data_IF_460905628956
#
_entry.id   IF_460905628956
#
_cell.length_a   1.000
_cell.length_b   1.000
_cell.length_c   1.000
_cell.angle_alpha   90.00
_cell.angle_beta   90.00
_cell.angle_gamma   90.00
#
_symmetry.space_group_name_H-M   'P 1'
#
loop_
_entity.id
_entity.type
_entity.pdbx_description
1 polymer ?
#
# COMPACT_ATOMS: atom_id res chain seq x y z
N UNK A 1 7.01 9.82 10.29
CA UNK A 1 6.99 10.26 8.94
C UNK A 1 5.99 11.58 8.88
N UNK A 2 6.31 12.16 9.50
CA UNK A 2 4.77 12.88 9.59
C UNK A 2 5.23 14.43 9.35
N UNK A 3 6.12 15.04 8.09
CA UNK A 3 6.17 16.01 7.62
C UNK A 3 4.85 16.04 6.66
N UNK A 4 4.55 17.03 5.53
CA UNK A 4 3.65 17.14 4.73
C UNK A 4 4.58 16.27 3.11
N UNK A 5 3.69 15.21 2.45
CA UNK A 5 3.80 14.87 1.50
C UNK A 5 2.80 14.94 0.39
N UNK A 6 3.60 14.46 -0.96
CA UNK A 6 2.52 14.46 -2.26
C UNK A 6 1.24 13.37 -2.18
N UNK A 7 0.01 14.06 -2.19
CA UNK A 7 -0.74 12.64 -1.41
C UNK A 7 -1.63 12.69 -3.16
N UNK A 8 -1.87 11.52 -3.26
CA UNK A 8 -3.00 11.46 -4.00
C UNK A 8 -4.26 12.07 -4.25
N UNK A 9 -4.83 12.49 -5.39
CA UNK A 9 -6.16 13.95 -5.16
C UNK A 9 -7.31 12.95 -5.38
N UNK A 10 -6.90 11.75 -6.47
CA UNK A 10 -7.81 10.91 -7.02
C UNK A 10 -9.09 10.57 -6.68
N UNK A 11 -10.38 10.32 -7.27
CA UNK A 11 -11.31 9.83 -6.71
C UNK A 11 -11.74 9.71 -4.78
N UNK A 12 -11.98 11.55 -4.68
CA UNK A 12 -11.88 11.87 -3.36
C UNK A 12 -13.45 10.74 -2.30
N UNK A 13 -14.40 10.95 -3.58
CA UNK A 13 -15.59 10.58 -2.54
C UNK A 13 -15.32 9.30 -2.69
N UNK A 14 -14.54 7.95 -2.99
CA UNK A 14 -14.39 7.06 -2.53
C UNK A 14 -13.26 6.82 -0.91
N UNK A 15 -13.10 7.85 -0.56
CA UNK A 15 -12.36 7.45 1.12
C UNK A 15 -13.30 7.89 1.77
N UNK A 16 -14.35 6.65 1.75
CA UNK A 16 -15.05 5.90 2.87
C UNK A 16 -15.02 5.23 3.92
N UNK A 17 -13.26 4.79 3.77
CA UNK A 17 -13.03 4.05 5.47
C UNK A 17 -12.16 4.83 6.42
N UNK A 18 -12.52 4.97 7.67
CA UNK A 18 -11.86 5.44 8.32
C UNK A 18 -10.80 4.60 9.21
N UNK A 19 -9.39 5.09 9.30
CA UNK A 19 -8.46 4.25 10.07
C UNK A 19 -7.78 5.37 11.42
N UNK A 20 -6.77 4.88 11.79
CA UNK A 20 -6.59 5.42 13.09
C UNK A 20 -5.82 7.01 12.30
N UNK A 21 -5.89 7.79 13.51
CA UNK A 21 -5.77 8.93 13.32
C UNK A 21 -6.45 9.82 12.42
N UNK A 22 -7.19 9.49 12.00
CA UNK A 22 -8.09 10.44 10.97
C UNK A 22 -7.68 10.37 9.70
N UNK A 23 -7.12 9.23 9.43
CA UNK A 23 -6.98 8.96 8.01
C UNK A 23 -7.76 7.98 7.20
N UNK A 24 -8.69 8.80 6.35
CA UNK A 24 -9.51 7.88 5.07
C UNK A 24 -8.83 7.33 4.32
N UNK A 25 -9.73 5.93 4.06
CA UNK A 25 -8.63 5.28 2.58
C UNK A 25 -9.84 4.89 2.13
N UNK A 26 -9.74 3.91 0.85
CA UNK A 26 -10.74 3.97 -0.24
C UNK A 26 -11.24 2.08 0.02
N UNK A 27 -10.55 1.11 0.92
CA UNK A 27 -11.09 0.12 1.09
C UNK A 27 -11.02 -0.33 2.36
N UNK A 28 -11.84 -1.58 2.44
CA UNK A 28 -11.76 -2.11 3.65
C UNK A 28 -10.75 -2.91 4.32
N UNK A 29 -10.16 -3.51 3.34
CA UNK A 29 -8.50 -4.26 3.49
C UNK A 29 -7.24 -3.26 3.67
N UNK A 30 -7.45 -1.97 3.05
CA UNK A 30 -6.68 -0.64 2.96
C UNK A 30 -6.62 -0.30 4.58
N UNK A 31 -7.64 0.00 4.94
CA UNK A 31 -8.42 0.15 6.62
C UNK A 31 -7.80 -0.62 7.76
N UNK A 32 -7.68 -1.89 7.54
CA UNK A 32 -7.03 -3.01 8.46
C UNK A 32 -5.46 -3.34 8.08
N UNK A 33 -5.06 -2.92 6.81
CA UNK A 33 -3.35 -2.49 7.00
C UNK A 33 -2.86 -1.09 7.67
N UNK A 34 -3.49 -0.06 7.59
CA UNK A 34 -3.91 1.11 7.99
C UNK A 34 -3.72 1.13 9.67
N UNK A 35 -4.64 0.21 9.86
CA UNK A 35 -4.86 -0.07 11.71
C UNK A 35 -3.75 -0.80 11.88
N UNK A 36 -3.28 -1.91 10.84
CA UNK A 36 -2.40 -2.88 11.92
C UNK A 36 -0.67 -2.49 11.43
N UNK A 37 -0.58 -1.11 10.68
CA UNK A 37 0.96 -0.62 10.89
C UNK A 37 0.97 0.48 11.78
N UNK A 38 -0.36 0.99 12.42
CA UNK A 38 -0.44 1.99 13.50
C UNK A 38 -0.86 1.16 15.04
N UNK A 39 -0.82 -0.20 15.17
CA UNK A 39 -0.51 -0.18 16.19
C UNK A 39 0.73 -1.40 16.34
N UNK A 40 1.33 -1.51 15.74
CA UNK A 40 2.68 -2.10 15.61
C UNK A 40 3.84 -0.59 15.86
N UNK A 41 3.29 0.67 16.25
CA UNK A 41 3.88 2.04 15.59
C UNK A 41 5.04 1.76 14.43
N UNK A 42 4.71 1.81 13.26
CA UNK A 42 5.30 1.37 11.77
C UNK A 42 4.91 2.90 11.17
N UNK A 43 6.03 3.68 11.00
CA UNK A 43 5.64 4.97 10.25
C UNK A 43 5.38 4.43 9.05
N UNK A 44 3.70 4.94 8.06
CA UNK A 44 3.78 5.25 6.86
C UNK A 44 3.06 6.64 6.56
N UNK A 45 2.88 6.21 5.19
CA UNK A 45 2.19 7.37 4.11
C UNK A 45 1.06 6.64 3.38
N UNK A 46 -0.09 7.06 3.44
CA UNK A 46 -1.15 6.47 2.51
C UNK A 46 -0.89 7.57 1.18
N UNK A 47 -1.25 6.60 0.13
CA UNK A 47 -1.21 7.44 -1.18
C UNK A 47 -0.47 7.94 -1.47
N UNK A 48 0.79 8.25 -1.16
CA UNK A 48 1.92 8.58 -1.41
C UNK A 48 2.73 8.74 -3.28
N UNK A 49 2.74 9.88 -3.50
CA UNK A 49 2.64 9.88 -5.03
C UNK A 49 4.35 9.76 -5.41
N UNK A 50 4.97 8.84 -6.30
CA UNK A 50 6.28 8.33 -6.52
C UNK A 50 6.05 9.40 -8.06
N UNK A 51 7.49 9.94 -8.07
CA UNK A 51 7.60 10.01 -9.60
C UNK A 51 8.91 9.44 -10.19
N UNK A 52 8.62 8.44 -11.28
CA UNK A 52 9.46 7.80 -11.48
C UNK A 52 9.42 7.50 -13.09
N UNK A 53 10.72 7.98 -13.34
CA UNK A 53 10.49 7.92 -15.05
C UNK A 53 10.02 8.62 -15.97
N UNK A 54 9.22 9.72 -15.37
CA UNK A 54 8.01 10.80 -15.67
C UNK A 54 6.75 10.11 -15.48
N UNK A 55 6.25 9.24 -14.87
CA UNK A 55 5.37 8.55 -13.84
C UNK A 55 5.39 8.55 -13.12
N UNK A 56 4.10 9.36 -12.60
CA UNK A 56 3.39 9.38 -11.22
C UNK A 56 2.45 8.60 -10.64
N UNK A 57 3.35 7.46 -9.67
CA UNK A 57 2.68 6.45 -8.95
C UNK A 57 2.00 6.86 -7.40
N UNK A 58 0.76 6.22 -7.43
CA UNK A 58 0.98 6.18 -6.03
C UNK A 58 0.63 5.20 -5.44
N UNK A 59 1.68 4.89 -4.48
CA UNK A 59 1.45 3.22 -3.40
C UNK A 59 0.75 3.73 -2.32
N UNK A 60 -0.34 2.72 -2.44
CA UNK A 60 -1.16 2.89 -0.94
C UNK A 60 -0.69 3.16 -0.19
N UNK A 61 0.73 2.28 0.60
CA UNK A 61 1.31 2.64 1.64
C UNK A 61 2.70 2.99 0.98
N UNK A 62 3.42 3.94 1.60
CA UNK A 62 4.46 3.80 1.69
C UNK A 62 5.49 3.86 3.17
N UNK A 63 6.02 3.11 3.55
CA UNK A 63 6.31 2.60 5.21
C UNK A 63 7.80 2.57 4.82
N UNK A 64 8.20 3.40 6.41
CA UNK A 64 9.74 3.24 6.41
C UNK A 64 9.98 2.37 7.67
N UNK A 65 10.71 1.37 7.75
CA UNK A 65 10.79 0.58 8.57
C UNK A 65 11.41 1.27 9.47
N UNK A 66 10.88 0.89 10.98
CA UNK A 66 11.20 1.50 12.21
C UNK A 66 12.96 1.09 12.60
N UNK A 67 13.55 0.43 12.73
CA UNK A 67 14.99 0.39 12.78
C UNK A 67 15.59 0.47 11.84
N UNK A 68 15.99 -0.33 10.54
CA UNK A 68 16.59 0.18 9.21
C UNK A 68 16.67 1.28 8.81
N UNK A 69 15.56 2.24 8.94
CA UNK A 69 15.02 3.24 7.96
C UNK A 69 15.20 3.20 6.37
N UNK A 70 14.76 1.48 6.34
CA UNK A 70 14.61 2.12 4.74
C UNK A 70 13.21 1.74 4.88
N UNK A 71 13.04 1.85 3.12
CA UNK A 71 11.53 2.35 2.71
C UNK A 71 10.95 1.20 1.83
N UNK A 72 9.85 0.85 2.37
CA UNK A 72 9.19 -0.38 1.65
C UNK A 72 7.81 0.39 1.17
N UNK A 73 7.38 -0.53 -0.02
CA UNK A 73 5.87 -0.10 -0.37
C UNK A 73 5.13 -1.02 -0.19
N UNK A 74 3.96 -1.16 0.24
CA UNK A 74 2.97 -2.25 0.42
C UNK A 74 2.00 -1.79 -0.62
N UNK A 75 1.39 -2.39 -1.34
CA UNK A 75 0.42 -2.08 -2.51
C UNK A 75 -0.88 -3.38 -2.22
N UNK A 76 -1.91 -3.06 -2.38
CA UNK A 76 -2.93 -4.29 -2.07
C UNK A 76 -4.07 -3.96 -3.21
N UNK A 77 -4.05 -5.44 -3.89
CA UNK A 77 -4.92 -5.35 -5.18
C UNK A 77 -6.35 -6.22 -4.95
N UNK A 78 -7.30 -5.35 -4.56
CA UNK A 78 -8.43 -5.87 -4.12
C UNK A 78 -9.46 -6.85 -4.99
N UNK A 79 -9.32 -6.23 -6.48
CA UNK A 79 -10.24 -7.10 -7.66
C UNK A 79 -9.42 -7.87 -8.56
N UNK A 80 -9.19 -8.54 -8.25
CA UNK A 80 -8.22 -9.88 -9.25
C UNK A 80 -9.35 -10.21 -10.01
N UNK A 81 -10.25 -10.26 -9.85
CA UNK A 81 -11.74 -11.17 -10.59
C UNK A 81 -12.34 -9.86 -11.17
N UNK A 82 -11.35 -8.90 -11.54
CA UNK A 82 -11.96 -8.36 -12.61
C UNK A 82 -10.57 -8.26 -13.78
N UNK A 83 -10.96 -8.33 -15.19
CA UNK A 83 -10.40 -8.88 -16.28
C UNK A 83 -9.35 -7.52 -16.67
N UNK A 84 -9.82 -6.09 -16.08
CA UNK A 84 -9.66 -4.83 -16.88
C UNK A 84 -8.62 -4.11 -15.53
N UNK A 85 -8.76 -4.77 -14.56
CA UNK A 85 -8.08 -4.54 -12.98
C UNK A 85 -6.52 -5.49 -13.31
N UNK A 86 -6.26 -6.21 -13.79
CA UNK A 86 -5.46 -7.27 -14.32
C UNK A 86 -4.46 -6.04 -14.78
N UNK A 87 -4.45 -5.81 -16.23
CA UNK A 87 -3.56 -5.01 -16.87
C UNK A 87 -3.19 -3.45 -15.98
N UNK A 88 -3.79 -3.32 -15.45
CA UNK A 88 -3.33 -1.76 -14.66
C UNK A 88 -2.44 -2.83 -13.38
N UNK A 89 -2.52 -3.75 -12.94
CA UNK A 89 -2.08 -4.02 -11.57
C UNK A 89 -0.48 -4.56 -13.25
N UNK A 90 -0.35 -5.44 -13.98
CA UNK A 90 0.95 -5.47 -14.61
C UNK A 90 1.90 -4.39 -14.63
N UNK A 91 0.84 -2.93 -15.42
CA UNK A 91 1.67 -1.90 -15.51
C UNK A 91 2.02 -1.37 -14.44
N UNK A 92 1.23 -1.47 -13.67
CA UNK A 92 2.15 -0.90 -12.01
C UNK A 92 3.31 -1.37 -11.30
N UNK A 93 3.26 -2.98 -11.25
CA UNK A 93 4.32 -4.00 -11.05
C UNK A 93 5.57 -3.45 -12.09
N UNK A 94 5.22 -3.68 -13.42
CA UNK A 94 6.71 -3.17 -14.16
C UNK A 94 6.72 -1.40 -14.17
N UNK A 95 5.87 -0.68 -13.47
CA UNK A 95 6.78 0.52 -13.56
C UNK A 95 7.15 0.55 -12.19
N UNK A 96 7.08 0.03 -10.91
CA UNK A 96 8.01 -0.29 -9.89
C UNK A 96 9.16 -1.08 -10.37
N UNK A 97 9.16 -2.01 -10.87
CA UNK A 97 10.22 -2.64 -10.89
C UNK A 97 11.39 -1.84 -11.89
N UNK A 98 11.18 -1.13 -13.11
CA UNK A 98 12.13 -0.16 -13.45
C UNK A 98 12.35 0.78 -12.70
N UNK A 99 11.78 1.33 -11.74
CA UNK A 99 12.51 2.18 -10.39
C UNK A 99 13.41 1.07 -9.72
N UNK A 100 13.51 0.23 -9.78
CA UNK A 100 14.29 -0.72 -8.61
C UNK A 100 13.39 -0.63 -6.86
N UNK A 101 12.38 -0.73 -7.51
CA UNK A 101 11.04 -1.11 -6.76
C UNK A 101 10.44 -2.76 -6.92
N UNK A 102 11.29 -3.91 -6.30
CA UNK A 102 11.46 -4.78 -6.68
C UNK A 102 10.24 -5.81 -5.83
N UNK A 103 9.13 -6.57 -6.35
CA UNK A 103 8.42 -7.37 -5.36
C UNK A 103 9.03 -8.29 -4.93
N UNK A 104 8.71 -8.52 -3.47
CA UNK A 104 9.71 -9.50 -2.64
C UNK A 104 11.17 -8.92 -1.56
N UNK A 105 11.30 -7.62 -2.41
CA UNK A 105 12.58 -6.92 -1.87
C UNK A 105 11.86 -5.69 -0.67
N UNK A 106 11.56 -4.87 -1.68
CA UNK A 106 11.23 -2.97 -0.97
C UNK A 106 9.78 -2.84 -1.72
N UNK A 107 9.40 -3.87 -2.35
CA UNK A 107 7.61 -3.86 -2.87
C UNK A 107 7.10 -5.29 -2.11
N UNK A 108 6.21 -5.31 -1.09
CA UNK A 108 4.96 -6.11 -0.88
C UNK A 108 3.49 -5.96 -1.46
N UNK A 109 3.36 -6.55 -1.70
CA UNK A 109 2.45 -6.87 -2.63
C UNK A 109 1.39 -7.87 -1.47
N UNK A 110 -0.51 -7.73 -1.60
CA UNK A 110 -1.28 -8.53 -0.96
C UNK A 110 -2.67 -8.47 -2.24
N UNK A 111 -3.19 -9.14 -1.81
CA UNK A 111 -3.81 -9.90 -2.99
C UNK A 111 -4.96 -10.41 -2.28
N UNK A 112 -6.53 -9.75 -3.26
CA UNK A 112 -7.49 -10.54 -2.66
C UNK A 112 -8.61 -10.82 -3.77
N UNK A 113 -9.57 -11.71 -3.87
CA UNK A 113 -10.76 -11.91 -4.34
C UNK A 113 -11.93 -11.70 -3.88
N UNK A 114 -13.25 -11.72 -4.15
CA UNK A 114 -14.73 -12.05 -3.38
C UNK A 114 -14.30 -13.43 -2.92
N UNK A 115 -14.44 -14.33 -3.00
CA UNK A 115 -13.90 -15.57 -2.86
C UNK A 115 -12.93 -15.87 -1.43
N UNK A 116 -11.43 -14.89 -1.75
CA UNK A 116 -10.48 -15.06 -0.68
C UNK A 116 -10.21 -13.98 -0.14
N UNK A 117 -10.95 -12.87 0.97
CA UNK A 117 -10.27 -11.99 0.90
C UNK A 117 -9.22 -11.38 1.76
N UNK A 118 -8.70 -10.47 2.28
CA UNK A 118 -7.82 -10.40 3.13
C UNK A 118 -7.74 -10.29 4.65
N UNK A 119 -7.33 -11.25 5.16
CA UNK A 119 -7.36 -11.48 6.57
C UNK A 119 -6.20 -10.71 7.13
N UNK A 120 -6.45 -10.81 8.93
CA UNK A 120 -5.48 -9.88 9.53
C UNK A 120 -5.02 -10.68 9.90
N UNK A 121 -4.52 -11.45 10.15
CA UNK A 121 -3.38 -12.62 10.00
C UNK A 121 -2.17 -12.64 9.07
N UNK A 122 -2.85 -12.80 7.83
CA UNK A 122 -1.92 -12.17 7.09
C UNK A 122 -1.15 -11.35 7.00
N UNK A 123 -1.56 -10.09 7.13
CA UNK A 123 -1.80 -8.87 7.20
C UNK A 123 -0.09 -8.77 8.45
N UNK A 124 -0.96 -9.27 9.87
CA UNK A 124 0.02 -9.47 10.40
C UNK A 124 1.50 -10.40 10.37
N UNK A 125 1.55 -11.41 9.45
CA UNK A 125 2.77 -12.23 9.32
C UNK A 125 3.53 -11.22 8.54
N UNK A 126 3.07 -10.60 7.30
CA UNK A 126 3.87 -9.59 6.80
C UNK A 126 4.12 -8.26 7.58
N UNK A 127 3.76 -8.26 8.23
CA UNK A 127 4.64 -6.75 9.14
C UNK A 127 5.58 -8.03 10.27
N UNK A 128 5.76 -9.07 10.29
CA UNK A 128 6.50 -9.77 11.29
C UNK A 128 7.80 -9.75 10.41
N UNK A 129 7.31 -10.71 9.22
CA UNK A 129 8.67 -11.13 7.98
C UNK A 129 8.62 -10.08 7.64
N UNK A 130 8.75 -8.56 7.31
CA UNK A 130 9.46 -7.66 6.32
C UNK A 130 9.61 -6.05 7.33
N UNK A 131 8.30 -6.03 8.59
CA UNK A 131 8.79 -4.44 9.04
C UNK A 131 9.41 -4.57 10.41
N UNK A 132 9.65 -5.73 11.19
CA UNK A 132 10.03 -6.22 12.40
C UNK A 132 11.62 -7.19 12.32
#
# INVERSE_FOLDING_TARGET
>A
MEADYPKSKSYPEALTHPTVGGIMVRSKSESMIAIALAENNIPFRYENLLSIDNITIAADFTILHPITNKIYYWEHFGLLDNETYLENFAAKIKAYAKSNIILGDNLIATFETSENPLSYNTISNIIEQYLI
#
